data_IF_773655520679
#
_entry.id   IF_773655520679
#
_cell.length_a   1.000
_cell.length_b   1.000
_cell.length_c   1.000
_cell.angle_alpha   90.00
_cell.angle_beta   90.00
_cell.angle_gamma   90.00
#
_symmetry.space_group_name_H-M   'P 1'
#
loop_
_entity.id
_entity.type
_entity.pdbx_description
1 polymer ?
#
# COMPACT_ATOMS: atom_id res chain seq x y z
N UNK A 1 50.26 21.93 61.70
CA UNK A 1 49.97 23.37 62.19
C UNK A 1 48.69 23.33 61.07
N UNK A 2 47.38 23.43 61.37
CA UNK A 2 46.22 24.59 61.45
C UNK A 2 45.19 23.97 60.32
N UNK A 3 44.40 23.31 60.67
CA UNK A 3 42.58 23.56 61.10
C UNK A 3 41.94 24.56 59.76
N UNK A 4 40.78 24.12 59.74
CA UNK A 4 39.88 25.27 59.42
C UNK A 4 39.05 24.77 58.25
N UNK A 5 37.88 23.98 57.70
CA UNK A 5 36.77 23.69 58.36
C UNK A 5 36.16 25.35 57.24
N UNK A 6 34.75 24.61 56.95
CA UNK A 6 33.56 24.93 56.91
C UNK A 6 32.68 25.96 55.94
N UNK A 7 32.23 25.33 54.96
CA UNK A 7 31.19 26.54 55.01
C UNK A 7 30.08 25.48 53.60
N UNK A 8 29.48 24.59 53.40
CA UNK A 8 28.00 24.14 53.55
C UNK A 8 27.20 24.89 52.81
N UNK A 9 26.27 24.20 51.71
CA UNK A 9 25.04 24.67 51.10
C UNK A 9 25.38 24.68 49.89
N UNK A 10 25.18 24.07 48.83
CA UNK A 10 23.75 23.69 48.76
C UNK A 10 23.77 21.80 48.41
N UNK A 11 22.56 21.38 49.03
CA UNK A 11 21.81 20.13 48.56
C UNK A 11 21.25 20.30 47.20
N UNK A 12 21.49 18.94 46.80
CA UNK A 12 20.61 18.39 46.03
C UNK A 12 20.61 18.65 44.57
N UNK A 13 21.47 18.06 43.72
CA UNK A 13 21.38 17.84 42.31
C UNK A 13 21.78 16.71 41.96
N UNK A 14 21.20 15.26 42.49
CA UNK A 14 20.80 13.82 42.36
C UNK A 14 19.84 13.69 43.07
N UNK A 15 18.46 14.14 42.08
CA UNK A 15 17.74 12.82 42.44
C UNK A 15 16.56 13.77 41.23
N UNK A 16 16.50 13.80 40.09
CA UNK A 16 15.06 14.38 39.66
C UNK A 16 15.30 14.25 37.69
N UNK A 17 16.11 13.21 37.31
CA UNK A 17 15.77 13.12 35.65
C UNK A 17 15.35 11.23 36.05
N UNK A 18 14.24 11.30 36.41
CA UNK A 18 13.86 9.78 36.40
C UNK A 18 12.26 10.96 35.35
N UNK A 19 11.83 10.51 34.43
CA UNK A 19 10.49 10.57 33.95
C UNK A 19 10.16 11.77 33.36
N UNK A 20 10.51 12.46 32.31
CA UNK A 20 9.47 12.87 31.59
C UNK A 20 10.01 12.24 29.81
N UNK A 21 9.19 11.37 30.11
CA UNK A 21 8.94 10.55 28.47
C UNK A 21 7.85 11.04 27.38
N UNK A 22 8.68 12.67 27.08
CA UNK A 22 7.99 13.16 25.69
C UNK A 22 9.09 12.28 24.78
N UNK A 23 8.17 11.60 23.98
CA UNK A 23 8.60 11.24 22.65
C UNK A 23 9.13 12.13 22.00
N UNK A 24 10.68 12.45 22.01
CA UNK A 24 11.49 13.29 20.89
C UNK A 24 10.96 12.21 19.62
N UNK A 25 9.86 12.99 18.86
CA UNK A 25 9.59 12.86 17.58
C UNK A 25 11.15 12.58 17.01
N UNK A 26 11.60 11.04 16.74
CA UNK A 26 12.73 11.02 15.77
C UNK A 26 12.44 11.89 14.53
N UNK A 27 13.13 13.20 14.45
CA UNK A 27 13.57 13.52 13.48
C UNK A 27 14.25 13.09 12.77
N UNK A 28 13.69 12.78 11.40
CA UNK A 28 13.85 11.34 10.13
C UNK A 28 14.98 12.14 9.56
N UNK A 29 15.84 11.39 10.44
CA UNK A 29 17.18 11.43 9.96
C UNK A 29 17.90 11.24 8.78
N UNK A 30 16.74 9.93 8.19
CA UNK A 30 16.97 9.93 6.49
C UNK A 30 16.03 10.02 5.28
N UNK A 31 15.99 11.43 5.61
CA UNK A 31 15.18 12.37 4.27
C UNK A 31 15.78 12.20 3.02
N UNK A 32 15.14 11.91 2.11
CA UNK A 32 15.80 12.63 1.07
C UNK A 32 14.82 13.56 0.64
N UNK A 33 15.67 13.94 -0.48
CA UNK A 33 15.43 15.27 -1.31
C UNK A 33 13.81 15.31 -1.94
N UNK A 34 12.60 16.26 -1.12
CA UNK A 34 11.34 16.07 -1.81
C UNK A 34 11.13 15.63 -3.27
N UNK A 35 10.22 15.10 -3.80
CA UNK A 35 10.10 14.89 -5.27
C UNK A 35 9.45 16.46 -5.60
N UNK A 36 9.79 16.78 -6.85
CA UNK A 36 9.17 18.18 -7.56
C UNK A 36 7.85 17.54 -8.12
N UNK A 37 6.66 18.62 -8.36
CA UNK A 37 5.70 18.18 -8.88
C UNK A 37 5.33 19.26 -9.97
N UNK A 38 4.42 18.93 -11.07
CA UNK A 38 4.38 19.86 -12.37
C UNK A 38 2.81 19.09 -12.56
N UNK A 39 2.13 20.04 -12.58
CA UNK A 39 0.68 20.10 -12.88
C UNK A 39 0.34 20.63 -14.31
N UNK A 40 -0.51 19.77 -15.04
CA UNK A 40 -0.68 20.19 -16.50
C UNK A 40 -2.32 20.09 -16.62
N UNK A 41 -3.03 20.36 -16.95
CA UNK A 41 -4.32 20.82 -17.68
C UNK A 41 -4.65 18.97 -17.75
N UNK A 42 -4.00 17.83 -17.88
CA UNK A 42 -4.95 16.58 -17.77
C UNK A 42 -4.15 15.83 -16.90
N UNK A 43 -3.10 16.27 -16.38
CA UNK A 43 -2.14 14.98 -15.40
C UNK A 43 -1.33 15.82 -14.01
N UNK A 44 -1.30 15.41 -13.01
CA UNK A 44 -0.07 15.49 -12.32
C UNK A 44 1.30 15.06 -12.51
N UNK A 45 1.85 15.59 -12.49
CA UNK A 45 3.61 14.87 -12.86
C UNK A 45 4.40 14.95 -11.59
N UNK A 46 4.83 13.66 -11.07
CA UNK A 46 5.88 13.56 -9.78
C UNK A 46 7.03 13.33 -10.29
N UNK A 47 8.36 14.35 -10.21
CA UNK A 47 9.47 14.10 -10.32
C UNK A 47 10.59 13.39 -9.14
N UNK A 48 10.83 12.69 -9.41
CA UNK A 48 11.37 12.10 -8.44
C UNK A 48 13.29 12.06 -8.56
N UNK A 49 14.24 12.21 -7.80
CA UNK A 49 15.52 12.35 -7.85
C UNK A 49 15.71 11.01 -7.81
N UNK A 50 16.97 10.54 -8.72
CA UNK A 50 17.88 9.73 -9.15
C UNK A 50 18.63 9.61 -7.54
N UNK A 51 18.70 8.43 -6.62
CA UNK A 51 19.40 8.65 -5.50
C UNK A 51 20.65 7.45 -6.04
N UNK A 52 20.75 6.37 -6.06
CA UNK A 52 21.66 5.40 -6.62
C UNK A 52 20.86 4.13 -7.62
N UNK A 53 22.45 3.63 -8.42
CA UNK A 53 22.07 2.63 -9.06
C UNK A 53 21.25 1.15 -8.26
N UNK A 54 21.54 1.56 -7.25
CA UNK A 54 21.07 -0.09 -6.47
C UNK A 54 19.25 0.07 -6.03
N UNK A 55 18.89 1.17 -6.37
CA UNK A 55 17.53 1.11 -6.13
C UNK A 55 16.99 0.19 -6.98
N UNK A 56 15.92 -0.58 -5.91
CA UNK A 56 14.96 -1.93 -6.79
C UNK A 56 13.97 -0.84 -7.45
N UNK A 57 12.84 -0.66 -6.99
CA UNK A 57 11.75 -0.01 -7.36
C UNK A 57 11.41 1.23 -6.08
N UNK A 58 10.32 2.24 -6.24
CA UNK A 58 10.16 3.55 -5.46
C UNK A 58 8.58 3.23 -5.43
N UNK A 59 8.09 3.30 -4.33
CA UNK A 59 6.74 3.08 -3.90
C UNK A 59 6.34 4.90 -3.76
N UNK A 60 5.47 5.79 -4.58
CA UNK A 60 5.01 6.62 -4.75
C UNK A 60 3.64 7.07 -3.79
N UNK A 61 3.70 7.94 -2.81
CA UNK A 61 2.67 8.09 -2.05
C UNK A 61 2.03 9.39 -2.38
N UNK A 62 0.80 9.62 -2.11
CA UNK A 62 0.23 10.94 -2.04
C UNK A 62 -0.93 10.86 -0.65
N UNK A 63 -1.36 12.51 -0.33
CA UNK A 63 -1.56 12.54 0.64
C UNK A 63 -2.43 14.20 0.34
N UNK A 64 -4.08 13.65 0.14
CA UNK A 64 -4.92 14.33 0.11
C UNK A 64 -4.81 15.19 1.21
N UNK A 65 -4.70 16.76 0.94
CA UNK A 65 -5.28 17.16 2.76
C UNK A 65 -6.49 17.96 3.18
N UNK A 66 -7.10 17.63 2.16
CA UNK A 66 -8.96 17.03 2.71
C UNK A 66 -8.71 16.21 4.10
N UNK A 67 -8.34 15.01 3.17
CA UNK A 67 -8.47 13.63 4.40
C UNK A 67 -7.11 13.60 4.93
N UNK A 68 -6.33 14.13 5.20
CA UNK A 68 -5.33 14.00 5.77
C UNK A 68 -4.66 12.56 5.24
N UNK A 69 -4.78 11.51 4.93
CA UNK A 69 -4.76 10.19 4.98
C UNK A 69 -3.56 9.75 3.52
N UNK A 70 -2.22 9.53 4.11
CA UNK A 70 -0.98 9.28 3.36
C UNK A 70 -1.48 7.64 2.48
N UNK A 71 -1.74 7.57 1.46
CA UNK A 71 -1.60 6.11 0.33
C UNK A 71 -1.02 6.09 -0.30
N UNK A 72 -0.55 4.84 -0.82
CA UNK A 72 0.57 4.58 -1.93
C UNK A 72 -0.07 4.61 -2.92
N UNK A 73 -0.27 4.97 -3.75
CA UNK A 73 -0.56 5.22 -5.17
C UNK A 73 0.05 4.35 -6.30
N UNK A 74 1.28 4.03 -6.25
CA UNK A 74 1.86 3.47 -7.23
C UNK A 74 3.12 3.05 -6.96
N UNK A 75 3.85 2.14 -7.53
CA UNK A 75 5.29 1.64 -7.74
C UNK A 75 5.74 1.86 -9.30
N UNK A 76 6.79 2.77 -9.41
CA UNK A 76 7.83 2.45 -10.48
C UNK A 76 9.08 1.53 -10.13
N UNK A 77 9.10 0.61 -10.93
CA UNK A 77 10.54 -0.12 -11.25
C UNK A 77 11.69 0.65 -12.04
N UNK A 78 12.82 0.86 -11.21
CA UNK A 78 13.73 1.74 -11.20
C UNK A 78 14.48 1.78 -12.90
N UNK A 79 14.79 0.10 -12.87
CA UNK A 79 15.56 0.19 -14.03
C UNK A 79 14.84 0.07 -15.64
N UNK A 80 13.35 0.15 -15.40
CA UNK A 80 12.81 -0.23 -16.22
C UNK A 80 12.10 1.19 -16.41
N UNK A 81 12.05 1.98 -15.49
CA UNK A 81 11.48 3.96 -15.70
C UNK A 81 12.44 4.63 -16.60
N UNK A 82 13.77 3.85 -17.02
CA UNK A 82 14.94 4.76 -17.51
C UNK A 82 14.37 5.53 -18.79
N UNK A 83 13.79 5.54 -19.09
CA UNK A 83 14.15 6.57 -20.76
C UNK A 83 13.79 7.74 -20.57
N UNK A 84 14.05 8.45 -19.25
CA UNK A 84 14.53 10.10 -19.26
C UNK A 84 15.65 10.09 -18.99
N UNK A 85 16.09 11.51 -19.09
CA UNK A 85 17.09 12.40 -18.98
C UNK A 85 18.47 11.81 -17.69
N UNK A 86 18.84 10.82 -17.23
CA UNK A 86 19.54 10.05 -16.66
C UNK A 86 19.41 10.75 -15.53
N UNK A 87 18.81 12.15 -14.92
CA UNK A 87 18.80 12.59 -13.55
C UNK A 87 17.64 12.42 -12.59
N UNK A 88 16.55 12.31 -13.32
CA UNK A 88 15.25 12.19 -12.69
C UNK A 88 14.58 10.64 -12.92
N UNK A 89 13.33 10.18 -12.63
CA UNK A 89 12.09 9.23 -12.20
C UNK A 89 10.99 10.21 -12.32
N UNK A 90 9.74 9.71 -13.61
CA UNK A 90 8.67 10.40 -13.37
C UNK A 90 7.85 9.53 -13.07
N UNK A 91 6.85 9.52 -12.07
CA UNK A 91 5.82 9.04 -12.13
C UNK A 91 4.48 9.88 -12.61
N UNK A 92 3.31 9.47 -13.25
CA UNK A 92 2.05 10.52 -13.93
C UNK A 92 1.01 9.99 -12.38
N UNK A 93 0.43 10.91 -12.32
CA UNK A 93 -0.80 11.04 -11.27
C UNK A 93 -2.10 11.36 -12.37
N UNK A 94 -2.79 10.24 -12.80
CA UNK A 94 -4.16 10.87 -13.30
C UNK A 94 -5.56 11.06 -12.27
N UNK A 95 -5.43 10.27 -11.35
CA UNK A 95 -6.52 10.47 -10.31
C UNK A 95 -6.62 11.12 -9.27
N UNK A 96 -6.35 12.12 -9.64
CA UNK A 96 -6.36 13.68 -8.62
C UNK A 96 -8.05 14.18 -8.61
N UNK A 97 -8.60 14.51 -8.00
CA UNK A 97 -9.78 15.14 -8.02
C UNK A 97 -9.45 16.56 -8.08
N UNK A 98 -10.42 17.32 -8.89
CA UNK A 98 -10.35 19.03 -9.11
C UNK A 98 -10.90 19.85 -7.26
N UNK A 99 -10.51 20.80 -7.07
CA UNK A 99 -10.84 21.55 -5.82
C UNK A 99 -10.12 20.59 -5.11
N UNK A 100 -9.29 19.89 -4.80
CA UNK A 100 -8.30 18.97 -3.61
C UNK A 100 -7.08 19.80 -3.80
N UNK A 101 -6.25 19.61 -2.65
CA UNK A 101 -4.84 19.96 -2.65
C UNK A 101 -3.91 18.68 -2.11
N UNK A 102 -2.99 18.12 -2.76
CA UNK A 102 -2.24 17.30 -2.90
C UNK A 102 -0.49 17.12 -2.72
N UNK A 103 -0.11 16.61 -1.31
CA UNK A 103 1.35 16.57 -1.62
C UNK A 103 2.30 14.87 -2.02
N UNK A 104 2.83 15.11 -1.84
CA UNK A 104 3.57 13.86 -2.44
C UNK A 104 5.19 13.01 -1.87
N UNK A 105 5.50 12.15 -1.94
CA UNK A 105 6.20 11.65 -1.24
C UNK A 105 6.95 10.15 -1.61
N UNK A 106 8.16 9.91 -2.01
CA UNK A 106 8.51 8.80 -1.93
C UNK A 106 9.32 7.57 -1.31
N UNK A 107 9.59 6.39 -1.52
CA UNK A 107 10.11 5.50 -0.44
C UNK A 107 10.79 4.66 -1.40
N UNK A 108 12.29 4.63 -1.40
CA UNK A 108 13.35 3.80 -2.14
C UNK A 108 13.49 2.63 -1.38
N UNK A 109 13.09 1.66 -2.34
CA UNK A 109 13.56 0.11 -1.88
C UNK A 109 15.03 -0.22 -2.37
N UNK A 110 16.33 0.06 -1.50
CA UNK A 110 17.47 0.14 -2.41
C UNK A 110 18.10 -1.28 -0.91
N UNK A 111 18.37 -2.30 -1.83
CA UNK A 111 19.48 -3.64 -1.28
C UNK A 111 18.45 -3.79 -0.21
N UNK A 112 17.22 -3.97 -0.29
CA UNK A 112 16.00 -4.53 0.61
C UNK A 112 15.78 -3.38 2.26
N UNK A 113 16.64 -2.15 2.19
CA UNK A 113 16.32 -0.88 2.77
C UNK A 113 15.08 -0.07 2.22
N UNK A 114 14.04 0.51 3.00
CA UNK A 114 13.55 1.31 2.60
C UNK A 114 13.99 2.98 3.32
N UNK A 115 14.01 3.96 2.38
CA UNK A 115 13.90 5.09 3.22
C UNK A 115 13.20 6.19 2.36
N UNK A 116 12.22 6.98 2.97
CA UNK A 116 11.53 7.96 2.89
C UNK A 116 12.34 9.38 2.08
N UNK A 117 11.48 10.06 1.07
CA UNK A 117 11.68 11.71 1.32
C UNK A 117 10.53 12.45 1.68
N UNK A 118 11.29 13.53 1.87
CA UNK A 118 10.69 14.52 2.77
C UNK A 118 9.12 14.71 1.42
N UNK A 119 8.24 15.17 1.54
CA UNK A 119 6.99 15.84 1.35
C UNK A 119 7.24 16.98 0.04
N UNK A 120 6.72 16.50 -0.66
CA UNK A 120 6.55 18.04 -1.68
C UNK A 120 5.99 19.05 -1.34
N UNK A 121 6.01 20.26 -1.70
CA UNK A 121 4.86 21.41 -2.00
C UNK A 121 3.59 21.14 -2.26
N UNK A 122 3.02 21.28 -1.71
CA UNK A 122 1.37 21.20 -1.37
C UNK A 122 0.92 21.91 -3.17
N UNK A 123 0.66 20.87 -3.90
CA UNK A 123 -0.39 21.61 -4.90
C UNK A 123 -1.63 21.41 -4.99
N UNK A 124 -2.23 22.23 -5.95
CA UNK A 124 -3.46 22.66 -5.57
C UNK A 124 -4.41 22.15 -7.07
N UNK A 125 -5.57 21.56 -7.50
CA UNK A 125 -5.72 21.15 -8.63
C UNK A 125 -7.00 22.01 -8.79
N UNK A 126 -6.95 22.71 -9.92
CA UNK A 126 -7.93 23.97 -10.01
C UNK A 126 -8.68 23.80 -11.04
N UNK A 127 -10.09 24.80 -10.90
CA UNK A 127 -11.15 24.33 -12.11
C UNK A 127 -10.33 24.56 -13.26
N UNK A 128 -10.64 23.32 -14.46
CA UNK A 128 -10.57 23.55 -16.01
C UNK A 128 -9.22 22.67 -15.82
N UNK A 129 -9.04 21.55 -14.95
CA UNK A 129 -8.31 20.28 -15.40
C UNK A 129 -9.08 19.33 -16.13
N UNK A 130 -8.90 19.06 -17.36
CA UNK A 130 -9.50 18.18 -18.12
C UNK A 130 -9.56 17.05 -17.85
N UNK A 131 -9.79 16.73 -16.85
CA UNK A 131 -10.39 15.35 -16.11
C UNK A 131 -11.58 15.23 -15.86
N UNK A 132 -12.54 14.84 -16.65
CA UNK A 132 -13.87 15.25 -16.46
C UNK A 132 -14.36 14.93 -15.32
N UNK A 133 -14.47 15.78 -14.31
CA UNK A 133 -15.15 16.24 -13.32
C UNK A 133 -16.80 16.30 -12.98
N UNK A 134 -17.71 15.10 -12.68
CA UNK A 134 -18.97 15.45 -12.27
C UNK A 134 -18.90 14.63 -11.38
N UNK A 135 -18.30 13.12 -11.54
CA UNK A 135 -18.96 12.42 -10.15
C UNK A 135 -17.83 11.10 -10.19
N UNK A 136 -16.89 11.60 -10.60
CA UNK A 136 -15.81 10.14 -10.62
C UNK A 136 -14.87 9.82 -9.28
N UNK A 137 -15.74 8.37 -8.70
CA UNK A 137 -15.11 7.68 -7.14
C UNK A 137 -13.88 7.17 -8.33
N UNK A 138 -12.85 7.44 -7.78
CA UNK A 138 -11.69 6.84 -8.19
C UNK A 138 -11.22 5.62 -7.20
N UNK A 139 -12.13 5.38 -6.37
CA UNK A 139 -12.48 4.11 -5.48
C UNK A 139 -13.28 3.45 -5.65
N UNK A 140 -13.42 1.95 -5.26
CA UNK A 140 -14.30 1.18 -5.57
C UNK A 140 -15.56 1.64 -4.31
N UNK A 141 -16.88 1.43 -4.67
CA UNK A 141 -17.94 1.35 -3.63
C UNK A 141 -18.42 -0.12 -3.21
N UNK A 142 -18.36 -0.24 -1.85
CA UNK A 142 -18.66 -1.35 -1.50
C UNK A 142 -20.19 -1.29 -0.29
N UNK A 143 -21.04 -0.35 -0.68
CA UNK A 143 -22.34 -0.19 -0.24
C UNK A 143 -23.21 -1.27 0.41
N UNK A 144 -22.20 -1.94 1.81
CA UNK A 144 -22.79 -2.61 2.75
C UNK A 144 -22.25 -4.11 2.59
N UNK A 145 -21.48 -3.92 1.05
CA UNK A 145 -21.01 -5.27 1.00
C UNK A 145 -19.60 -5.41 1.89
N UNK A 146 -19.27 -6.67 2.10
CA UNK A 146 -19.03 -7.75 2.44
C UNK A 146 -17.70 -8.87 2.06
N UNK A 147 -16.86 -9.24 2.75
CA UNK A 147 -15.96 -10.12 2.71
C UNK A 147 -16.53 -11.40 3.83
N UNK A 148 -16.86 -12.60 3.23
CA UNK A 148 -17.44 -13.51 4.12
C UNK A 148 -15.89 -14.32 3.94
N UNK A 149 -15.15 -14.82 5.15
CA UNK A 149 -14.03 -15.76 5.25
C UNK A 149 -14.57 -17.10 5.70
N UNK A 150 -14.17 -17.91 4.96
CA UNK A 150 -14.55 -19.18 5.30
C UNK A 150 -13.41 -19.99 5.71
N UNK A 151 -13.34 -20.50 6.78
CA UNK A 151 -12.39 -21.19 7.58
C UNK A 151 -12.38 -22.30 7.56
N UNK A 152 -13.14 -23.14 6.86
CA UNK A 152 -13.25 -24.32 6.72
C UNK A 152 -12.36 -24.79 5.48
N UNK A 153 -12.56 -24.34 4.68
CA UNK A 153 -11.89 -24.43 3.02
C UNK A 153 -10.84 -23.22 2.93
N UNK A 154 -10.77 -22.41 3.87
CA UNK A 154 -10.32 -21.38 3.29
C UNK A 154 -10.08 -20.21 2.27
N UNK A 155 -11.56 -20.24 1.88
CA UNK A 155 -12.19 -19.13 0.76
C UNK A 155 -12.85 -17.63 1.49
N UNK A 156 -12.62 -16.62 0.25
CA UNK A 156 -13.68 -16.12 0.34
C UNK A 156 -14.22 -15.62 -0.21
N UNK A 157 -15.99 -15.20 -0.46
CA UNK A 157 -17.02 -14.74 -1.16
C UNK A 157 -17.13 -13.42 -0.57
N UNK A 158 -17.49 -12.69 -1.78
CA UNK A 158 -18.19 -11.37 -1.55
C UNK A 158 -19.70 -11.42 -1.48
N UNK A 159 -20.14 -10.94 -0.26
CA UNK A 159 -21.78 -10.68 -0.22
C UNK A 159 -22.16 -9.24 -0.20
N UNK A 160 -23.08 -9.33 -1.06
CA UNK A 160 -23.24 -7.53 -1.71
C UNK A 160 -22.73 -7.00 -2.74
N UNK A 161 -22.91 -5.73 -2.79
CA UNK A 161 -22.87 -5.37 -4.27
C UNK A 161 -21.39 -4.19 -4.03
N UNK A 162 -20.66 -4.61 -4.46
CA UNK A 162 -18.87 -3.71 -5.03
C UNK A 162 -19.12 -2.79 -6.72
N UNK A 163 -18.92 -1.72 -6.58
CA UNK A 163 -19.14 -1.14 -7.48
C UNK A 163 -18.13 -0.68 -8.35
N UNK A 164 -17.41 -0.54 -9.69
CA UNK A 164 -16.19 -0.31 -9.85
C UNK A 164 -16.00 1.28 -9.85
N UNK A 165 -14.86 1.29 -10.18
CA UNK A 165 -14.55 3.00 -10.31
C UNK A 165 -15.19 3.47 -11.59
N UNK A 166 -15.78 4.63 -11.44
CA UNK A 166 -16.70 5.07 -13.19
C UNK A 166 -15.50 6.20 -13.70
N UNK A 167 -14.79 5.93 -14.25
CA UNK A 167 -14.02 7.07 -15.22
C UNK A 167 -13.68 5.88 -16.55
N UNK A 168 -13.42 6.59 -17.27
CA UNK A 168 -13.29 6.02 -18.49
C UNK A 168 -12.38 5.38 -19.05
N UNK A 169 -11.37 5.19 -18.40
CA UNK A 169 -10.30 3.76 -18.63
C UNK A 169 -10.69 2.82 -17.54
N UNK A 170 -11.36 3.10 -16.75
CA UNK A 170 -11.12 1.93 -16.10
C UNK A 170 -11.30 0.62 -16.56
N UNK A 171 -12.50 0.37 -16.88
CA UNK A 171 -12.61 -1.04 -17.56
C UNK A 171 -11.90 -1.51 -18.76
N UNK A 172 -11.06 -0.83 -19.22
CA UNK A 172 -10.12 -1.06 -20.21
C UNK A 172 -8.53 -1.59 -19.92
N UNK A 173 -8.13 -0.74 -18.58
CA UNK A 173 -7.17 -0.82 -18.62
C UNK A 173 -6.50 -1.53 -16.89
N UNK A 174 -7.53 -1.56 -15.62
CA UNK A 174 -7.37 -1.59 -14.52
C UNK A 174 -8.24 -2.83 -14.38
N UNK A 175 -7.31 -3.61 -13.30
CA UNK A 175 -7.66 -5.40 -13.17
C UNK A 175 -8.10 -5.29 -11.92
N UNK A 176 -8.87 -5.69 -11.21
CA UNK A 176 -9.52 -5.80 -9.56
C UNK A 176 -8.13 -6.25 -8.98
N UNK A 177 -7.57 -6.15 -7.53
CA UNK A 177 -7.17 -6.57 -6.89
C UNK A 177 -7.81 -6.55 -5.13
N UNK A 178 -7.29 -7.52 -4.55
CA UNK A 178 -7.55 -7.32 -3.24
C UNK A 178 -6.25 -7.18 -2.42
N UNK A 179 -6.07 -6.38 -1.56
CA UNK A 179 -5.06 -5.89 -0.53
C UNK A 179 -4.90 -7.16 0.48
N UNK A 180 -4.03 -8.04 0.94
CA UNK A 180 -3.40 -8.42 2.21
C UNK A 180 -2.65 -7.59 2.81
N UNK A 181 -2.35 -7.85 4.11
CA UNK A 181 -1.47 -7.33 5.24
C UNK A 181 -1.09 -8.66 6.29
N UNK A 182 0.31 -9.03 6.52
CA UNK A 182 0.51 -9.63 7.11
C UNK A 182 1.50 -8.23 8.39
N UNK A 183 2.16 -8.90 9.52
CA UNK A 183 2.32 -8.01 10.53
C UNK A 183 3.85 -7.79 9.74
N UNK A 184 4.63 -8.37 8.72
CA UNK A 184 6.03 -7.46 7.93
C UNK A 184 5.21 -7.51 6.27
N UNK A 185 4.62 -7.73 5.46
CA UNK A 185 4.31 -7.97 3.90
C UNK A 185 2.96 -7.25 4.05
N UNK A 186 2.79 -6.30 2.77
CA UNK A 186 1.45 -5.64 2.14
C UNK A 186 1.79 -6.20 0.93
N UNK A 187 0.52 -6.91 0.59
CA UNK A 187 0.84 -7.14 -1.29
C UNK A 187 -1.05 -7.17 -1.62
N UNK A 188 -0.81 -6.75 -3.08
CA UNK A 188 -2.13 -7.03 -3.58
C UNK A 188 -1.98 -7.91 -4.69
N UNK A 189 -3.45 -8.69 -4.98
CA UNK A 189 -3.43 -10.13 -5.58
C UNK A 189 -4.88 -9.66 -6.68
N UNK A 190 -4.42 -10.19 -7.83
CA UNK A 190 -5.42 -10.28 -8.87
C UNK A 190 -6.97 -11.23 -8.42
N UNK A 191 -7.82 -10.61 -8.41
CA UNK A 191 -9.10 -11.23 -8.26
C UNK A 191 -9.69 -10.93 -9.80
N UNK A 192 -10.82 -12.11 -10.14
CA UNK A 192 -11.81 -11.42 -11.17
C UNK A 192 -12.83 -10.74 -10.73
N UNK A 193 -12.83 -9.81 -11.63
CA UNK A 193 -14.13 -8.91 -11.73
C UNK A 193 -15.85 -9.52 -11.49
N UNK A 194 -15.64 -10.93 -11.88
CA UNK A 194 -16.81 -12.32 -12.00
C UNK A 194 -16.60 -12.92 -10.28
N UNK A 195 -15.44 -12.82 -9.49
CA UNK A 195 -15.48 -13.26 -8.01
C UNK A 195 -16.01 -12.60 -7.45
N UNK A 196 -15.91 -10.88 -7.92
CA UNK A 196 -16.55 -9.76 -7.13
C UNK A 196 -18.20 -9.89 -7.64
N UNK A 197 -18.68 -9.96 -8.42
CA UNK A 197 -20.00 -9.61 -9.14
C UNK A 197 -20.76 -11.00 -8.73
N UNK A 198 -20.62 -12.24 -8.73
CA UNK A 198 -21.43 -13.19 -8.56
C UNK A 198 -21.09 -14.29 -7.69
N UNK A 199 -20.76 -13.86 -6.46
CA UNK A 199 -20.26 -13.81 -4.79
C UNK A 199 -19.27 -15.09 -5.34
N UNK A 200 -18.32 -15.51 -6.47
CA UNK A 200 -17.72 -17.04 -6.11
C UNK A 200 -16.37 -17.20 -5.37
N UNK A 201 -16.28 -18.23 -4.93
CA UNK A 201 -15.56 -18.33 -3.57
C UNK A 201 -14.14 -18.48 -4.56
N UNK A 202 -13.36 -17.45 -3.53
CA UNK A 202 -11.52 -17.41 -4.25
C UNK A 202 -11.28 -18.13 -3.14
N UNK A 203 -10.40 -19.71 -3.63
CA UNK A 203 -9.25 -20.15 -2.41
C UNK A 203 -8.49 -19.49 -2.47
N UNK A 204 -8.14 -18.91 -1.09
CA UNK A 204 -6.61 -18.46 -0.59
C UNK A 204 -5.19 -19.15 -1.16
N UNK A 205 -5.58 -20.69 -0.98
CA UNK A 205 -4.22 -21.24 -0.62
C UNK A 205 -3.44 -21.17 -2.16
N UNK A 206 -4.20 -21.38 -3.16
CA UNK A 206 -3.57 -20.79 -4.76
C UNK A 206 -3.44 -19.02 -5.19
N UNK A 207 -3.78 -18.17 -4.60
CA UNK A 207 -3.80 -17.05 -4.69
C UNK A 207 -2.44 -16.55 -3.51
N UNK A 208 -2.58 -16.95 -2.50
CA UNK A 208 -1.61 -16.34 -0.97
C UNK A 208 -0.21 -17.61 -1.71
N UNK A 209 0.94 -16.35 -1.67
CA UNK A 209 2.30 -17.05 -1.37
C UNK A 209 2.75 -17.52 0.21
N UNK A 210 3.91 -18.39 0.12
CA UNK A 210 3.80 -19.01 1.34
C UNK A 210 4.16 -17.63 2.40
N UNK A 211 4.54 -16.63 2.11
CA UNK A 211 4.74 -15.79 3.69
C UNK A 211 3.55 -15.17 3.66
N UNK A 212 2.00 -15.73 3.15
CA UNK A 212 0.70 -15.23 3.69
C UNK A 212 0.31 -16.15 4.35
N UNK A 213 0.88 -17.37 4.63
CA UNK A 213 0.38 -18.68 5.13
C UNK A 213 1.04 -18.89 6.51
N UNK A 214 0.04 -19.77 7.22
CA UNK A 214 0.21 -19.82 8.29
C UNK A 214 0.85 -18.44 8.97
N UNK A 215 0.24 -17.54 8.89
CA UNK A 215 0.25 -16.52 9.49
C UNK A 215 -0.81 -15.55 9.89
N UNK A 216 -1.06 -14.45 10.89
CA UNK A 216 -1.87 -13.86 10.80
C UNK A 216 -2.05 -12.75 9.62
N UNK A 217 -2.97 -12.44 9.23
CA UNK A 217 -3.11 -11.32 7.65
C UNK A 217 -4.47 -10.70 8.19
N UNK A 218 -4.69 -9.95 7.55
CA UNK A 218 -5.48 -8.73 7.45
C UNK A 218 -6.09 -8.63 5.85
N UNK A 219 -7.27 -8.23 5.65
CA UNK A 219 -7.47 -7.53 3.97
C UNK A 219 -7.85 -6.05 4.45
N UNK A 220 -6.87 -5.35 3.80
CA UNK A 220 -7.07 -3.86 3.81
C UNK A 220 -7.77 -3.12 3.02
N UNK A 221 -8.60 -4.08 1.69
CA UNK A 221 -9.39 -3.51 0.69
C UNK A 221 -9.14 -4.01 -0.18
N UNK A 222 -9.97 -3.32 -1.57
CA UNK A 222 -10.02 -3.62 -3.05
C UNK A 222 -9.35 -2.31 -3.87
N UNK A 223 -8.78 -2.53 -4.33
CA UNK A 223 -7.78 -1.63 -5.49
C UNK A 223 -8.15 -2.16 -6.65
N UNK A 224 -8.06 -1.11 -8.11
CA UNK A 224 -7.35 -1.19 -9.32
C UNK A 224 -6.45 -1.08 -9.33
N UNK A 225 -6.12 -1.86 -10.56
CA UNK A 225 -4.39 -1.77 -10.62
C UNK A 225 -3.77 -1.61 -12.08
N UNK A 226 -3.38 -0.64 -12.71
CA UNK A 226 -3.07 -0.46 -14.09
C UNK A 226 -1.77 -0.90 -13.99
N UNK A 227 -0.83 -1.78 -15.10
CA UNK A 227 0.17 -2.11 -14.86
C UNK A 227 0.68 -1.54 -16.53
N UNK A 228 1.42 -0.39 -16.53
CA UNK A 228 2.37 -0.10 -17.61
C UNK A 228 3.26 -0.91 -17.87
N UNK A 229 3.34 -1.36 -18.81
CA UNK A 229 4.75 -2.34 -19.59
C UNK A 229 5.82 -1.38 -20.28
N UNK A 230 7.12 -1.98 -20.31
CA UNK A 230 7.97 -0.90 -21.12
C UNK A 230 7.92 -1.03 -22.63
N UNK A 231 7.86 -2.67 -23.07
CA UNK A 231 6.97 -1.90 -24.20
C UNK A 231 5.83 -3.33 -24.62
N UNK A 232 4.63 -2.50 -24.49
CA UNK A 232 3.30 -3.62 -24.56
C UNK A 232 3.35 -4.29 -25.58
N UNK A 233 3.91 -3.98 -26.57
CA UNK A 233 3.77 -5.34 -27.73
C UNK A 233 4.59 -6.63 -27.87
N UNK A 234 5.79 -6.43 -27.10
CA UNK A 234 6.52 -7.55 -26.60
C UNK A 234 6.17 -8.58 -25.88
N UNK A 235 6.50 -10.17 -25.80
CA UNK A 235 6.10 -10.90 -24.64
C UNK A 235 6.99 -11.14 -23.87
N UNK A 236 8.75 -10.42 -24.06
CA UNK A 236 9.14 -10.22 -22.87
C UNK A 236 8.67 -9.28 -22.34
N UNK A 237 7.76 -8.25 -22.56
CA UNK A 237 7.10 -7.42 -21.51
C UNK A 237 7.42 -7.50 -20.27
N UNK A 238 8.56 -6.28 -19.59
CA UNK A 238 8.46 -6.41 -18.19
C UNK A 238 7.71 -4.76 -17.54
N UNK A 239 6.70 -5.11 -16.52
CA UNK A 239 6.42 -4.09 -15.60
C UNK A 239 7.01 -2.49 -15.27
N UNK A 240 6.98 -1.73 -16.22
CA UNK A 240 7.45 -0.39 -15.68
C UNK A 240 7.05 0.48 -14.75
N UNK A 241 5.52 0.40 -14.48
CA UNK A 241 5.24 1.22 -13.33
C UNK A 241 3.86 0.45 -12.79
N UNK A 242 3.28 0.44 -11.60
CA UNK A 242 1.87 -0.19 -11.00
C UNK A 242 1.39 1.72 -11.02
N UNK A 243 0.14 1.51 -10.95
CA UNK A 243 -0.77 2.78 -10.55
C UNK A 243 -1.76 2.00 -10.01
N UNK A 244 -2.42 2.29 -8.95
CA UNK A 244 -3.32 2.08 -8.18
C UNK A 244 -4.52 3.22 -7.90
N UNK A 245 -5.72 2.47 -7.71
CA UNK A 245 -6.97 3.44 -7.26
C UNK A 245 -6.74 3.48 -5.99
N UNK A 246 -7.41 4.26 -5.34
CA UNK A 246 -7.61 4.31 -3.85
C UNK A 246 -7.97 3.26 -3.17
N UNK A 247 -7.75 2.74 -2.44
CA UNK A 247 -8.14 1.70 -1.49
C UNK A 247 -9.12 1.52 -0.98
N UNK A 248 -10.51 0.80 -1.21
CA UNK A 248 -11.53 1.11 -0.93
C UNK A 248 -12.07 -0.41 0.44
N UNK A 249 -12.29 0.42 1.55
CA UNK A 249 -12.08 -0.38 2.87
C UNK A 249 -13.73 -1.46 2.68
N UNK A 250 -13.52 -2.47 2.90
CA UNK A 250 -14.62 -3.63 2.91
C UNK A 250 -14.19 -4.59 4.07
N UNK A 251 -15.83 -4.73 4.63
CA UNK A 251 -15.73 -6.01 6.09
C UNK A 251 -15.59 -6.95 5.45
N UNK A 252 -14.85 -7.26 6.62
CA UNK A 252 -14.27 -9.26 6.77
C UNK A 252 -15.09 -10.04 7.97
N UNK A 253 -16.61 -10.38 7.56
CA UNK A 253 -16.63 -11.48 8.75
C UNK A 253 -15.98 -12.90 8.70
N UNK A 254 -16.24 -13.61 9.68
CA UNK A 254 -15.19 -14.55 10.25
C UNK A 254 -13.67 -14.36 10.29
N UNK A 255 -13.41 -13.30 10.56
CA UNK A 255 -12.86 -12.73 10.94
C UNK A 255 -12.52 -12.80 12.66
N UNK A 256 -11.49 -13.01 12.99
CA UNK A 256 -11.78 -13.33 14.70
C UNK A 256 -11.96 -11.57 15.45
N UNK A 257 -11.88 -11.15 16.24
CA UNK A 257 -12.09 -9.94 16.69
C UNK A 257 -11.24 -8.82 16.40
N UNK A 258 -10.08 -9.34 16.17
CA UNK A 258 -9.08 -8.49 15.65
C UNK A 258 -8.98 -8.15 14.15
N UNK A 259 -10.31 -8.60 12.90
CA UNK A 259 -10.32 -8.72 11.89
C UNK A 259 -8.93 -9.51 11.17
N UNK A 260 -8.28 -10.22 12.01
CA UNK A 260 -7.23 -10.80 11.28
C UNK A 260 -7.62 -12.40 10.67
N UNK A 261 -7.51 -12.81 10.03
CA UNK A 261 -7.89 -14.29 9.41
C UNK A 261 -6.29 -14.89 9.26
N UNK A 262 -6.57 -16.11 9.40
CA UNK A 262 -5.11 -17.14 9.18
C UNK A 262 -5.66 -18.25 8.33
N UNK A 263 -4.76 -18.31 7.39
CA UNK A 263 -5.09 -19.30 6.04
C UNK A 263 -3.92 -20.55 6.41
N UNK A 264 -4.02 -21.33 6.77
CA UNK A 264 -3.18 -22.86 7.00
C UNK A 264 -2.67 -23.36 5.54
N UNK A 265 -1.51 -23.38 5.59
CA UNK A 265 -1.05 -23.86 4.34
C UNK A 265 -1.11 -25.69 4.44
N UNK A 266 -1.34 -25.98 3.34
CA UNK A 266 -2.00 -27.76 3.14
C UNK A 266 -0.33 -28.79 3.10
N UNK A 267 0.78 -27.72 3.65
CA UNK A 267 1.65 -28.14 4.06
C UNK A 267 2.13 -28.71 5.52
N UNK A 268 1.88 -29.77 5.80
CA UNK A 268 1.76 -30.23 7.12
C UNK A 268 3.45 -30.37 7.24
N UNK A 269 3.06 -29.96 8.63
CA UNK A 269 4.70 -29.58 9.50
C UNK A 269 5.54 -30.99 9.39
N UNK A 270 4.58 -32.02 9.30
CA UNK A 270 5.66 -32.95 10.10
C UNK A 270 5.53 -34.51 8.46
N UNK A 271 4.50 -34.13 7.13
CA UNK A 271 4.29 -34.50 6.44
C UNK A 271 3.10 -35.68 6.64
N UNK A 272 2.74 -35.56 7.56
CA UNK A 272 1.39 -36.71 8.06
C UNK A 272 0.23 -36.24 7.65
N UNK A 273 0.30 -34.73 7.43
CA UNK A 273 -1.33 -34.32 7.75
C UNK A 273 -2.24 -34.30 6.28
N UNK A 274 -1.62 -34.97 5.20
CA UNK A 274 -1.88 -35.64 3.73
C UNK A 274 -3.03 -37.05 4.16
N UNK A 275 -2.26 -37.75 4.94
CA UNK A 275 -3.13 -38.69 5.49
C UNK A 275 -4.15 -38.65 6.33
N UNK A 276 -4.21 -37.83 6.77
CA UNK A 276 -5.65 -37.12 7.53
C UNK A 276 -6.72 -37.17 7.28
N UNK A 277 -6.81 -36.15 6.37
CA UNK A 277 -7.91 -35.39 5.68
C UNK A 277 -8.35 -36.30 4.05
N UNK A 278 -7.80 -37.67 3.88
CA UNK A 278 -8.51 -38.78 3.24
C UNK A 278 -9.85 -38.98 3.45
N UNK A 279 -11.09 -38.23 3.83
CA UNK A 279 -12.15 -39.28 3.61
C UNK A 279 -12.39 -40.59 3.23
N UNK A 280 -12.07 -41.94 4.05
CA UNK A 280 -12.78 -42.79 3.34
C UNK A 280 -13.89 -42.71 2.63
N UNK A 281 -13.72 -42.53 1.66
CA UNK A 281 -14.74 -42.79 0.84
C UNK A 281 -15.33 -44.30 0.71
N UNK A 282 -16.61 -44.24 2.19
CA UNK A 282 -17.44 -45.89 2.01
C UNK A 282 -18.00 -46.08 0.82
N UNK A 283 -17.43 -47.42 0.15
CA UNK A 283 -18.04 -47.89 -0.86
C UNK A 283 -19.09 -48.76 -0.37
#
# INVERSE_FOLDING_TARGET
MKKGTSFILFFAAILGITFSSCKLKVEDENLYDKPGVNVTKKQVTVIIPKMNTDTQYINVYRRDKLNDKSINIGILYHPLALENDQKTYTYIDSLVNTGHSYQYRVRYCIADAYYYSEWSDTIEIKAGYEFEPDTTYFAYRTNGAKIIFEKTDNTLTFDGTVTAPNFTEFASEYVPMIIFQSDSLTQAFEISADDIANHTKIPLIGLLPQAFLDTDITIQGIVGQKAIYDNPNSQDKQIKQIIWTEPAEIDVVGAGSSKKIHVVSQTGSDGFDYSGNVRQVNY
#
